data_IF_458230524965
#
_entry.id   IF_458230524965
#
_cell.length_a   1.000
_cell.length_b   1.000
_cell.length_c   1.000
_cell.angle_alpha   90.00
_cell.angle_beta   90.00
_cell.angle_gamma   90.00
#
_symmetry.space_group_name_H-M   'P 1'
#
loop_
_entity.id
_entity.type
_entity.pdbx_description
1 polymer ?
#
# COMPACT_ATOMS: atom_id res chain seq x y z
N UNK A 1 8.27 -13.08 -9.13
CA UNK A 1 5.92 -12.89 -8.65
C UNK A 1 5.34 -11.91 -8.05
N UNK A 2 4.91 -11.10 -8.70
CA UNK A 2 4.67 -10.01 -7.86
C UNK A 2 3.71 -10.24 -6.75
N UNK A 3 3.75 -9.45 -5.93
CA UNK A 3 2.76 -9.47 -4.66
C UNK A 3 2.07 -8.30 -4.61
N UNK A 4 0.71 -7.97 -4.29
CA UNK A 4 -0.13 -6.82 -4.72
C UNK A 4 -1.15 -6.76 -3.39
N UNK A 5 -1.18 -5.73 -2.73
CA UNK A 5 -1.42 -5.63 -1.70
C UNK A 5 -2.88 -4.65 -1.17
N UNK A 6 -3.99 -4.51 -1.04
CA UNK A 6 -5.41 -3.59 -0.79
C UNK A 6 -6.26 -4.20 -0.48
N UNK A 7 -7.26 -3.88 -1.38
CA UNK A 7 -8.79 -4.40 -0.96
C UNK A 7 -9.75 -4.58 -2.28
N UNK A 8 -10.04 -5.52 -2.56
CA UNK A 8 -11.15 -5.90 -3.66
C UNK A 8 -11.75 -4.51 -4.22
N UNK A 9 -12.76 -3.69 -3.05
CA UNK A 9 -13.32 -2.86 -2.85
C UNK A 9 -12.82 -1.54 -3.67
N UNK A 10 -11.70 -1.44 -4.21
CA UNK A 10 -10.80 -0.28 -4.40
C UNK A 10 -10.76 0.31 -6.10
N UNK A 11 -11.39 0.87 -6.35
CA UNK A 11 -10.88 1.13 -8.00
C UNK A 11 -9.77 1.23 -8.27
N UNK A 12 -8.63 1.77 -7.68
CA UNK A 12 -6.93 1.97 -8.23
C UNK A 12 -6.33 0.22 -7.74
N UNK A 13 -6.78 -0.17 -7.09
CA UNK A 13 -6.53 -2.00 -6.97
C UNK A 13 -7.23 -2.58 -8.13
N UNK A 14 -8.49 -2.38 -8.01
CA UNK A 14 -9.23 -2.87 -9.60
C UNK A 14 -8.32 -2.62 -10.64
N UNK A 15 -8.06 -1.65 -11.06
CA UNK A 15 -7.57 -1.11 -12.17
C UNK A 15 -5.86 -1.51 -12.15
N UNK A 16 -5.23 -1.94 -11.30
CA UNK A 16 -4.44 -2.48 -11.14
C UNK A 16 -4.58 -4.10 -11.88
N UNK A 17 -5.04 -4.43 -10.90
CA UNK A 17 -5.29 -6.15 -11.25
C UNK A 17 -5.61 -6.16 -12.36
N UNK A 18 -6.48 -5.63 -13.09
CA UNK A 18 -7.14 -5.71 -14.81
C UNK A 18 -5.52 -5.56 -15.49
N UNK A 19 -4.71 -4.04 -15.53
CA UNK A 19 -3.62 -3.91 -16.05
C UNK A 19 -3.02 -5.07 -16.19
N UNK A 20 -2.45 -5.66 -14.91
CA UNK A 20 -1.28 -6.54 -14.25
C UNK A 20 -1.93 -8.37 -15.23
N UNK A 21 -3.18 -8.59 -15.49
CA UNK A 21 -3.94 -9.69 -15.49
C UNK A 21 -3.57 -9.44 -17.67
N UNK A 22 -3.81 -8.22 -17.48
CA UNK A 22 -3.35 -8.18 -19.15
C UNK A 22 -2.11 -7.74 -19.61
N UNK A 23 -1.38 -7.96 -19.08
CA UNK A 23 -0.18 -8.21 -19.42
C UNK A 23 0.65 -9.38 -18.80
N UNK A 24 -0.49 -10.48 -18.46
CA UNK A 24 -0.27 -11.08 -18.55
C UNK A 24 0.85 -11.77 -17.48
N UNK A 25 1.14 -11.50 -16.25
CA UNK A 25 1.88 -11.31 -15.48
C UNK A 25 1.25 -11.63 -14.15
N UNK A 26 2.06 -12.71 -13.53
CA UNK A 26 2.01 -13.59 -12.43
C UNK A 26 1.92 -12.73 -10.91
N UNK A 27 0.56 -12.97 -10.44
CA UNK A 27 1.00 -12.19 -8.77
C UNK A 27 0.18 -12.91 -8.03
N UNK A 28 0.34 -12.67 -7.00
CA UNK A 28 -0.54 -12.88 -5.54
C UNK A 28 -1.00 -11.43 -4.81
N UNK A 29 -2.27 -12.06 -4.48
CA UNK A 29 -3.13 -10.62 -4.21
C UNK A 29 -3.29 -10.73 -2.71
N UNK A 30 -2.97 -9.84 -2.01
CA UNK A 30 -3.03 -9.76 -0.31
C UNK A 30 -3.98 -8.74 0.06
N UNK A 31 -5.24 -9.65 0.62
CA UNK A 31 -6.49 -8.58 1.02
C UNK A 31 -6.50 -8.17 2.36
N UNK A 32 -5.87 -7.57 2.66
CA UNK A 32 -5.98 -6.78 3.91
C UNK A 32 -7.21 -6.36 5.25
N UNK A 33 -8.21 -6.15 4.14
CA UNK A 33 -9.71 -7.13 4.83
C UNK A 33 -9.25 -8.65 5.49
N UNK A 34 -8.70 -9.15 5.10
CA UNK A 34 -8.59 -10.62 5.52
C UNK A 34 -7.58 -11.03 6.44
N UNK A 35 -6.46 -10.81 5.47
CA UNK A 35 -5.25 -10.66 5.93
C UNK A 35 -4.43 -9.90 6.90
N UNK A 36 -5.24 -8.43 7.14
CA UNK A 36 -4.42 -7.59 7.85
C UNK A 36 -2.86 -7.25 7.18
N UNK A 37 -2.12 -6.93 7.71
CA UNK A 37 -0.62 -6.68 7.15
C UNK A 37 0.24 -6.76 9.02
N UNK A 38 1.43 -7.04 8.60
CA UNK A 38 2.83 -7.30 10.20
C UNK A 38 3.27 -5.92 9.61
N UNK A 39 4.17 -5.64 10.53
CA UNK A 39 4.98 -4.75 10.74
C UNK A 39 6.31 -4.92 10.05
N UNK A 40 6.66 -5.81 9.95
CA UNK A 40 8.26 -6.26 8.93
C UNK A 40 7.60 -5.65 7.17
N UNK A 41 6.42 -5.72 6.54
CA UNK A 41 6.25 -5.45 5.71
C UNK A 41 6.14 -3.86 5.89
N UNK A 42 5.15 -2.89 6.37
CA UNK A 42 5.16 -1.78 6.55
C UNK A 42 6.37 -1.11 6.79
N UNK A 43 7.54 -1.61 7.76
CA UNK A 43 8.62 -1.29 7.71
C UNK A 43 9.46 -1.37 6.28
N UNK A 44 9.31 -2.24 6.25
CA UNK A 44 9.92 -2.16 4.33
C UNK A 44 9.96 -1.19 3.22
N UNK A 45 8.32 -0.74 3.54
CA UNK A 45 7.55 -0.55 2.30
C UNK A 45 8.08 1.05 3.15
N UNK A 46 8.08 1.66 4.57
CA UNK A 46 8.58 2.98 4.72
C UNK A 46 9.75 3.17 5.05
N UNK A 47 10.63 2.25 4.94
CA UNK A 47 12.18 2.45 4.63
C UNK A 47 12.34 2.72 2.89
N UNK A 48 11.66 2.48 2.12
CA UNK A 48 11.56 1.85 0.65
C UNK A 48 11.33 3.36 -0.08
N UNK A 49 9.81 3.60 0.54
CA UNK A 49 9.19 5.12 -0.16
C UNK A 49 8.95 6.12 0.99
N UNK A 50 9.09 6.12 2.14
CA UNK A 50 9.12 7.03 3.11
C UNK A 50 7.55 6.99 3.14
N UNK A 51 7.36 7.97 4.66
CA UNK A 51 5.69 8.14 5.09
C UNK A 51 4.62 8.76 4.36
N UNK A 52 5.23 9.58 3.25
CA UNK A 52 4.69 10.42 3.05
C UNK A 52 3.60 9.72 1.32
N UNK A 53 4.75 9.05 1.09
CA UNK A 53 4.41 7.90 0.24
C UNK A 53 3.44 6.98 0.75
N UNK A 54 3.82 5.94 1.53
CA UNK A 54 3.00 5.26 2.42
C UNK A 54 1.43 5.36 3.13
N UNK A 55 1.61 6.32 3.48
CA UNK A 55 0.47 6.94 4.96
C UNK A 55 -0.78 7.99 3.61
N UNK A 56 -2.10 7.14 3.43
CA UNK A 56 -2.68 8.01 3.08
C UNK A 56 -3.39 9.02 3.77
N UNK A 57 -3.10 9.91 3.86
CA UNK A 57 -3.33 11.19 4.81
C UNK A 57 -4.20 11.91 3.38
N UNK A 58 -4.33 11.70 2.63
CA UNK A 58 -6.12 12.03 2.03
C UNK A 58 -7.68 11.43 2.01
N UNK A 59 -7.01 10.00 2.74
CA UNK A 59 -8.29 9.49 2.91
C UNK A 59 -9.06 9.31 3.97
N UNK A 60 -10.52 8.92 3.55
CA UNK A 60 -11.43 9.39 5.07
C UNK A 60 -10.96 8.76 6.71
N UNK A 61 -10.20 7.35 6.32
CA UNK A 61 -9.46 6.98 7.43
C UNK A 61 -8.91 7.95 8.01
N UNK A 62 -8.12 8.66 7.70
CA UNK A 62 -7.15 10.04 8.08
C UNK A 62 -7.86 10.78 8.90
N UNK A 63 -8.78 11.35 7.84
CA UNK A 63 -9.63 12.50 8.18
C UNK A 63 -10.54 12.27 9.65
N UNK A 64 -10.88 11.14 9.63
CA UNK A 64 -11.35 11.08 10.82
C UNK A 64 -11.13 10.64 12.34
N UNK A 65 -9.49 10.35 12.17
CA UNK A 65 -8.66 10.41 13.08
C UNK A 65 -8.60 11.91 13.96
N UNK A 66 -8.74 11.61 15.32
CA UNK A 66 -9.01 13.21 16.12
C UNK A 66 -6.83 13.60 15.97
N UNK A 67 -6.95 14.99 16.38
CA UNK A 67 -6.01 15.61 16.35
C UNK A 67 -4.65 14.67 16.98
N UNK A 68 -5.23 14.28 18.10
CA UNK A 68 -4.23 13.48 19.16
C UNK A 68 -3.85 12.19 18.16
N UNK A 69 -4.76 11.61 17.91
CA UNK A 69 -4.22 10.33 17.28
C UNK A 69 -3.36 10.48 16.02
N UNK A 70 -3.41 11.48 15.52
CA UNK A 70 -2.85 12.13 14.07
C UNK A 70 -1.35 12.12 14.18
N UNK A 71 -0.95 12.99 15.56
CA UNK A 71 -0.27 13.68 16.10
C UNK A 71 0.64 12.28 16.23
N UNK A 72 0.00 11.55 17.40
CA UNK A 72 0.32 10.31 17.98
C UNK A 72 0.88 9.29 16.96
N UNK A 73 0.55 9.21 15.78
CA UNK A 73 0.43 8.37 14.69
C UNK A 73 2.05 8.66 13.71
N UNK A 74 2.67 10.03 13.81
CA UNK A 74 3.28 10.86 13.13
C UNK A 74 4.79 10.79 14.36
N UNK A 75 4.25 10.98 15.52
CA UNK A 75 5.41 10.68 16.79
C UNK A 75 6.91 9.68 16.51
N UNK A 76 6.55 8.90 15.58
CA UNK A 76 7.73 8.05 15.57
C UNK A 76 7.35 6.84 15.09
N UNK A 77 8.09 6.68 13.99
CA UNK A 77 8.51 5.33 12.77
C UNK A 77 7.71 4.19 13.76
N UNK A 78 7.13 3.73 14.88
CA UNK A 78 7.14 2.99 15.54
C UNK A 78 5.40 2.94 15.79
N UNK A 79 5.46 4.55 15.85
CA UNK A 79 3.83 4.63 16.08
C UNK A 79 2.97 4.52 14.49
N UNK A 80 4.08 5.17 13.80
CA UNK A 80 3.46 4.82 12.18
C UNK A 80 2.92 3.54 11.96
N UNK A 81 3.57 2.55 12.23
CA UNK A 81 3.54 1.17 11.87
C UNK A 81 2.33 0.64 12.59
N UNK A 82 2.47 0.48 13.68
CA UNK A 82 1.28 0.56 14.84
C UNK A 82 0.10 1.12 14.02
N UNK A 83 -0.08 2.34 13.56
CA UNK A 83 -1.25 2.81 13.37
C UNK A 83 -1.39 2.20 12.10
N UNK A 84 -0.40 1.73 11.01
CA UNK A 84 -0.64 1.16 9.81
C UNK A 84 -0.84 -0.19 9.28
N UNK A 85 -0.74 -0.57 10.59
CA UNK A 85 -0.93 -2.37 10.53
C UNK A 85 -2.50 -2.34 11.36
N UNK A 86 -2.75 -1.62 12.61
CA UNK A 86 -3.88 -1.44 13.49
C UNK A 86 -5.43 -0.98 11.61
N UNK A 87 -4.61 -0.26 11.59
CA UNK A 87 -5.60 0.52 10.41
C UNK A 87 -5.15 0.66 9.16
N UNK A 88 -4.99 -0.91 8.67
CA UNK A 88 -4.70 -1.16 7.03
C UNK A 88 -5.12 -0.08 6.12
N UNK A 89 -6.53 0.27 6.36
CA UNK A 89 -6.74 1.19 5.30
C UNK A 89 -5.94 2.98 5.60
N UNK A 90 -5.41 3.41 6.41
CA UNK A 90 -4.46 4.25 6.37
C UNK A 90 -3.34 4.05 5.40
N UNK A 91 -3.12 3.04 4.76
CA UNK A 91 -2.00 2.49 4.15
C UNK A 91 -2.75 2.90 2.54
N UNK A 92 -1.59 3.37 1.83
CA UNK A 92 -1.94 3.76 0.30
C UNK A 92 -2.17 3.14 -0.33
N UNK A 93 -2.79 2.64 -1.12
CA UNK A 93 -3.39 1.50 -2.24
C UNK A 93 -3.64 1.89 -3.30
N UNK A 94 -3.12 0.51 -4.41
CA UNK A 94 -2.34 -0.68 -4.03
C UNK A 94 -1.02 -0.45 -3.47
N UNK A 95 -0.13 -1.13 -2.77
CA UNK A 95 1.13 -1.88 -3.06
C UNK A 95 1.38 -2.39 -3.94
N UNK A 96 2.40 -2.49 -4.76
CA UNK A 96 2.68 -3.51 -5.50
C UNK A 96 4.37 -3.66 -5.39
N UNK A 97 4.69 -4.88 -4.41
CA UNK A 97 5.59 -5.12 -4.39
C UNK A 97 6.66 -5.84 -5.78
N UNK A 98 7.74 -5.76 -6.05
CA UNK A 98 8.49 -6.50 -7.11
C UNK A 98 10.02 -7.30 -6.31
N UNK A 99 10.88 -7.99 -7.21
CA UNK A 99 11.85 -8.43 -6.94
C UNK A 99 13.24 -7.21 -5.85
N UNK A 100 12.84 -6.32 -6.83
CA UNK A 100 13.60 -4.79 -7.08
C UNK A 100 13.27 -3.77 -6.72
N UNK A 101 11.55 -3.55 -6.48
CA UNK A 101 10.73 -2.39 -6.10
C UNK A 101 9.65 -2.63 -5.57
N UNK A 102 9.02 -1.29 -5.39
CA UNK A 102 7.98 -1.18 -4.58
C UNK A 102 6.86 0.36 -5.09
N UNK A 103 6.10 -0.10 -5.58
CA UNK A 103 5.17 0.71 -6.48
C UNK A 103 4.20 0.71 -5.27
N UNK A 104 3.54 2.34 -5.21
CA UNK A 104 2.50 2.63 -4.19
C UNK A 104 1.67 3.47 -4.97
N UNK A 105 0.29 3.38 -5.41
CA UNK A 105 -0.86 3.72 -6.00
C UNK A 105 -1.02 3.50 -7.24
N UNK A 106 -1.55 3.54 -8.01
CA UNK A 106 -2.02 3.36 -9.34
C UNK A 106 -1.10 4.44 -10.29
N UNK A 107 -0.21 3.72 -10.88
CA UNK A 107 0.45 4.47 -12.15
C UNK A 107 0.37 3.67 -12.99
N UNK A 108 -0.41 3.91 -14.34
CA UNK A 108 -0.46 2.83 -15.20
C UNK A 108 1.13 2.59 -15.80
N UNK A 109 1.97 4.44 -16.40
CA UNK A 109 3.21 3.60 -17.17
C UNK A 109 4.42 2.87 -15.82
N UNK A 110 4.33 2.73 -14.51
CA UNK A 110 5.10 2.45 -13.98
C UNK A 110 4.81 0.94 -13.72
N UNK A 111 3.40 0.61 -13.47
CA UNK A 111 3.16 -0.95 -13.69
C UNK A 111 3.22 -1.57 -15.19
N UNK A 112 3.10 -0.24 -16.61
CA UNK A 112 3.01 -1.26 -17.96
C UNK A 112 4.94 -1.86 -18.07
N UNK A 113 5.82 -0.67 -16.98
CA UNK A 113 7.28 -0.70 -17.36
C UNK A 113 7.68 -2.07 -16.59
N UNK A 114 6.81 -3.02 -15.82
CA UNK A 114 6.92 -4.17 -15.06
C UNK A 114 7.00 -4.54 -16.67
N UNK A 115 6.09 -5.25 -17.38
CA UNK A 115 6.53 -6.60 -18.31
C UNK A 115 7.73 -6.23 -19.53
N UNK A 116 8.30 -5.06 -19.08
CA UNK A 116 9.44 -5.00 -19.81
C UNK A 116 10.89 -5.48 -19.61
N UNK A 117 10.94 -5.67 -18.40
CA UNK A 117 11.73 -6.54 -17.61
C UNK A 117 11.66 -7.83 -17.53
#
# INVERSE_FOLDING_TARGET
MLKIYGIKNCNSVKKTLDLITALGLAYEFHDYKKQGIDADHVEKWLAAKGSEVILNKKGTTWKKLSAAEQQLALSSQAQLIDALTTHTSLIKRPVIETEHDIIVGFNEDDIRALSKN
#
